data_IF_117664593179
#
_entry.id   IF_117664593179
#
_cell.length_a   1.000
_cell.length_b   1.000
_cell.length_c   1.000
_cell.angle_alpha   90.00
_cell.angle_beta   90.00
_cell.angle_gamma   90.00
#
_symmetry.space_group_name_H-M   'P 1'
#
loop_
_entity.id
_entity.type
_entity.pdbx_description
1 polymer ?
#
# COMPACT_ATOMS: atom_id res chain seq x y z
N UNK A 1 -11.72 -12.09 9.80
CA UNK A 1 -11.76 -13.67 8.68
C UNK A 1 -12.36 -13.03 7.65
N UNK A 2 -14.18 -12.25 7.85
CA UNK A 2 -14.14 -11.97 6.84
C UNK A 2 -13.62 -10.65 5.94
N UNK A 3 -13.07 -9.71 6.43
CA UNK A 3 -12.32 -8.92 5.89
C UNK A 3 -11.24 -8.93 4.69
N UNK A 4 -10.05 -10.58 5.41
CA UNK A 4 -9.32 -11.05 4.81
C UNK A 4 -10.08 -11.89 3.70
N UNK A 5 -11.04 -12.95 3.73
CA UNK A 5 -11.56 -13.37 2.58
C UNK A 5 -12.32 -12.39 1.65
N UNK A 6 -12.90 -11.42 2.25
CA UNK A 6 -13.20 -9.81 1.68
C UNK A 6 -12.17 -9.63 0.21
N UNK A 7 -11.05 -9.59 1.16
CA UNK A 7 -9.97 -8.86 0.05
C UNK A 7 -9.42 -9.87 -0.82
N UNK A 8 -8.99 -10.84 0.08
CA UNK A 8 -8.70 -12.43 -1.49
C UNK A 8 -9.62 -12.23 -2.00
N UNK A 9 -10.84 -12.19 -2.24
CA UNK A 9 -11.98 -12.70 -3.56
C UNK A 9 -12.12 -11.28 -4.31
N UNK A 10 -11.83 -9.80 -3.69
CA UNK A 10 -11.52 -8.47 -4.77
C UNK A 10 -10.33 -9.15 -5.19
N UNK A 11 -9.13 -9.18 -5.09
CA UNK A 11 -7.82 -9.06 -5.49
C UNK A 11 -8.14 -10.68 -6.48
N UNK A 12 -8.90 -11.54 -5.76
CA UNK A 12 -9.26 -12.76 -7.07
C UNK A 12 -9.79 -12.08 -8.00
N UNK A 13 -10.94 -11.79 -8.05
CA UNK A 13 -11.83 -10.89 -8.77
C UNK A 13 -11.25 -9.44 -9.58
N UNK A 14 -10.14 -9.09 -9.95
CA UNK A 14 -9.34 -7.86 -10.20
C UNK A 14 -10.20 -6.83 -9.70
N UNK A 15 -11.15 -6.67 -8.74
CA UNK A 15 -11.76 -5.89 -8.24
C UNK A 15 -10.92 -5.21 -7.58
N UNK A 16 -9.80 -3.75 -7.97
CA UNK A 16 -9.32 -3.36 -7.01
C UNK A 16 -9.49 -2.15 -6.41
N UNK A 17 -10.70 -1.62 -6.50
CA UNK A 17 -11.26 -0.65 -5.82
C UNK A 17 -11.97 -1.06 -4.48
N UNK A 18 -12.60 -2.39 -4.53
CA UNK A 18 -13.09 -3.53 -3.42
C UNK A 18 -11.71 -3.51 -2.41
N UNK A 19 -10.35 -3.92 -3.32
CA UNK A 19 -9.32 -4.56 -2.19
C UNK A 19 -8.90 -3.41 -1.90
N UNK A 20 -8.77 -2.18 -2.54
CA UNK A 20 -8.72 -0.71 -1.47
C UNK A 20 -9.12 -0.69 -0.39
N UNK A 21 -10.57 -0.95 -0.25
CA UNK A 21 -11.45 -0.77 0.59
C UNK A 21 -11.30 -1.86 1.73
N UNK A 22 -10.99 -2.52 1.53
CA UNK A 22 -10.94 -4.25 2.10
C UNK A 22 -9.26 -3.78 2.75
N UNK A 23 -8.35 -3.35 2.42
CA UNK A 23 -7.44 -3.02 2.47
C UNK A 23 -7.21 -1.79 4.17
N UNK A 24 -7.91 -0.39 3.31
CA UNK A 24 -8.51 0.51 4.66
C UNK A 24 -9.33 0.04 5.88
N UNK A 25 -9.86 -1.25 5.57
CA UNK A 25 -10.62 -1.32 6.71
C UNK A 25 -9.96 -2.81 7.43
N UNK A 26 -8.91 -3.54 6.79
CA UNK A 26 -7.80 -3.75 7.86
C UNK A 26 -6.89 -3.46 8.39
N UNK A 27 -6.23 -2.54 7.83
CA UNK A 27 -5.16 -1.53 8.73
C UNK A 27 -6.51 -0.39 10.27
N UNK A 28 -7.81 -0.41 9.97
CA UNK A 28 -8.35 0.28 10.66
C UNK A 28 -8.89 -0.74 11.57
N UNK A 29 -8.57 -2.06 11.59
CA UNK A 29 -9.35 -3.27 12.46
C UNK A 29 -8.17 -3.60 13.15
N UNK A 30 -6.72 -3.30 13.13
CA UNK A 30 -5.08 -3.83 13.62
C UNK A 30 -5.88 -4.90 14.11
N UNK A 31 -5.41 -6.25 12.57
CA UNK A 31 -5.73 -7.69 13.48
C UNK A 31 -4.38 -7.78 13.62
N UNK A 32 -4.03 -8.91 14.50
CA UNK A 32 -2.69 -9.84 14.86
C UNK A 32 -1.83 -10.19 13.66
N UNK A 33 -0.66 -9.46 13.90
CA UNK A 33 0.29 -9.90 12.92
C UNK A 33 0.26 -11.32 12.02
N UNK A 34 0.47 -12.48 13.09
CA UNK A 34 -0.24 -13.61 12.16
C UNK A 34 -1.11 -14.04 11.14
N UNK A 35 -2.53 -13.04 11.19
CA UNK A 35 -3.28 -13.15 10.59
C UNK A 35 -3.18 -12.74 9.48
N UNK A 36 -2.35 -11.20 9.08
CA UNK A 36 -2.24 -10.12 8.30
C UNK A 36 -1.25 -11.14 7.48
N UNK A 37 0.28 -11.17 8.37
CA UNK A 37 1.11 -12.45 7.71
C UNK A 37 0.31 -13.30 6.58
N UNK A 38 -0.59 -14.23 6.91
CA UNK A 38 -0.93 -15.14 6.36
C UNK A 38 -1.58 -14.71 5.04
N UNK A 39 -2.75 -13.39 5.26
CA UNK A 39 -3.46 -13.12 4.49
C UNK A 39 -2.81 -11.85 3.01
N UNK A 40 -1.75 -11.71 3.82
CA UNK A 40 -0.77 -11.01 2.54
C UNK A 40 0.10 -11.76 1.90
N UNK A 41 0.17 -12.99 2.71
CA UNK A 41 1.19 -13.93 1.87
C UNK A 41 0.23 -15.09 0.58
N UNK A 42 -1.40 -14.95 0.74
CA UNK A 42 -2.28 -15.62 -0.30
C UNK A 42 -2.94 -14.54 -1.65
N UNK A 43 -2.28 -13.33 -0.92
CA UNK A 43 -2.71 -12.08 -2.16
C UNK A 43 -1.44 -12.32 -2.60
N UNK A 44 -0.13 -12.10 -2.19
CA UNK A 44 1.29 -12.25 -2.91
C UNK A 44 1.21 -13.46 -3.75
N UNK A 45 1.07 -14.44 -3.24
CA UNK A 45 0.50 -15.98 -4.26
C UNK A 45 -0.23 -15.77 -5.14
N UNK A 46 -1.53 -15.22 -5.50
CA UNK A 46 -2.51 -14.68 -6.34
C UNK A 46 -1.55 -13.98 -7.19
N UNK A 47 -1.20 -12.75 -6.91
CA UNK A 47 -0.46 -11.77 -7.48
C UNK A 47 0.37 -12.51 -9.00
N UNK A 48 1.10 -13.51 -7.97
CA UNK A 48 2.67 -14.13 -8.67
C UNK A 48 1.44 -15.04 -10.08
N UNK A 49 0.82 -15.55 -9.68
CA UNK A 49 0.17 -16.38 -10.88
C UNK A 49 -0.83 -15.95 -11.67
N UNK A 50 -1.39 -14.43 -11.92
CA UNK A 50 -1.81 -13.73 -12.60
C UNK A 50 -1.40 -12.85 -13.34
N UNK A 51 0.31 -12.41 -12.99
CA UNK A 51 0.83 -10.90 -13.87
C UNK A 51 1.09 -11.67 -15.44
N UNK A 52 0.30 -12.52 -16.14
CA UNK A 52 0.16 -13.04 -17.35
C UNK A 52 -0.77 -11.67 -18.26
N UNK A 53 -1.80 -11.02 -17.85
CA UNK A 53 -2.88 -10.41 -18.36
C UNK A 53 -3.00 -8.99 -18.15
N UNK A 54 -2.33 -8.21 -17.28
CA UNK A 54 -2.57 -6.87 -16.91
C UNK A 54 -2.32 -6.07 -17.64
N UNK A 55 -4.08 -5.02 -18.87
CA UNK A 55 -3.87 -3.87 -19.64
C UNK A 55 -3.98 -2.49 -18.80
N UNK A 56 -4.20 -2.84 -17.28
CA UNK A 56 -4.64 -1.46 -16.76
C UNK A 56 -3.43 -1.53 -15.46
N UNK A 57 -1.56 -1.38 -15.53
CA UNK A 57 -1.24 -1.22 -14.38
C UNK A 57 -1.12 -0.29 -13.63
N UNK A 58 -1.60 0.98 -14.54
CA UNK A 58 -1.27 2.21 -14.55
C UNK A 58 -2.48 2.94 -13.65
N UNK A 59 -3.91 1.74 -13.60
CA UNK A 59 -4.70 2.70 -12.88
C UNK A 59 -4.50 2.98 -11.64
N UNK A 60 -5.84 3.80 -10.84
CA UNK A 60 -5.66 4.80 -9.55
C UNK A 60 -5.79 3.70 -8.98
N UNK A 61 -6.89 2.54 -8.99
CA UNK A 61 -7.14 1.58 -7.65
C UNK A 61 -5.95 0.24 -8.06
N UNK A 62 -5.28 -0.16 -9.13
CA UNK A 62 -3.96 -0.26 -9.11
C UNK A 62 -2.55 0.07 -8.39
N UNK A 63 -2.68 1.15 -8.84
CA UNK A 63 -1.91 2.55 -7.74
C UNK A 63 -2.05 2.38 -6.51
N UNK A 64 -3.11 2.50 -5.91
CA UNK A 64 -3.70 2.64 -4.39
C UNK A 64 -3.10 1.04 -4.19
N UNK A 65 -4.11 0.08 -4.32
CA UNK A 65 -3.88 -1.33 -4.29
C UNK A 65 -2.47 -1.76 -3.95
N UNK A 66 -1.52 -1.40 -4.97
CA UNK A 66 0.13 -1.90 -4.59
C UNK A 66 0.76 -1.08 -3.58
N UNK A 67 0.71 0.18 -3.23
CA UNK A 67 0.23 1.01 -1.88
C UNK A 67 0.29 -0.24 -0.74
N UNK A 68 -1.16 -0.50 -1.19
CA UNK A 68 -1.33 -1.19 0.67
C UNK A 68 -0.66 -2.96 0.54
N UNK A 69 -0.37 -2.80 -0.36
CA UNK A 69 0.62 -4.63 -0.54
C UNK A 69 1.95 -3.91 0.05
N UNK A 70 2.91 -2.95 -0.31
CA UNK A 70 3.87 -2.43 -0.12
C UNK A 70 3.68 -2.42 1.61
N UNK A 71 2.95 -1.67 1.99
CA UNK A 71 2.23 -1.46 3.58
C UNK A 71 2.51 -2.11 4.03
N UNK A 72 1.73 -3.58 4.07
CA UNK A 72 1.42 -4.57 4.49
C UNK A 72 2.66 -5.79 4.77
N UNK A 73 3.14 -5.62 3.41
CA UNK A 73 4.83 -6.40 3.56
C UNK A 73 5.35 -5.72 4.27
N UNK A 74 5.35 -4.66 4.41
CA UNK A 74 6.88 -3.91 5.67
C UNK A 74 6.33 -4.22 7.03
N UNK A 75 4.98 -3.77 7.26
CA UNK A 75 4.74 -3.85 8.67
C UNK A 75 4.80 -5.76 9.36
N UNK A 76 4.50 -6.11 8.31
CA UNK A 76 4.95 -7.68 8.66
C UNK A 76 6.62 -8.34 8.20
N UNK A 77 7.16 -7.38 8.58
CA UNK A 77 8.81 -7.74 8.51
C UNK A 77 8.92 -7.69 9.91
N UNK A 78 10.27 -8.29 10.64
CA UNK A 78 10.61 -8.09 11.59
C UNK A 78 12.16 -6.77 11.53
N UNK A 79 11.79 -5.98 12.61
CA UNK A 79 12.70 -4.65 12.80
C UNK A 79 14.07 -5.06 11.95
N UNK A 80 14.42 -6.34 12.42
CA UNK A 80 16.14 -6.52 12.04
C UNK A 80 16.42 -6.40 10.87
N UNK A 81 14.84 -6.82 9.89
CA UNK A 81 14.84 -7.20 8.17
C UNK A 81 14.42 -5.31 7.54
N UNK A 82 14.94 -4.13 8.34
CA UNK A 82 14.05 -2.92 7.93
C UNK A 82 15.22 -2.55 7.19
N UNK A 83 15.93 -2.99 5.82
CA UNK A 83 17.00 -2.84 5.16
C UNK A 83 16.69 -1.36 4.37
N UNK A 84 15.33 -1.47 4.04
CA UNK A 84 15.14 -0.38 2.86
C UNK A 84 15.07 1.13 2.90
N UNK A 85 15.03 1.85 1.69
CA UNK A 85 15.68 3.79 2.24
C UNK A 85 14.16 4.21 1.95
N UNK A 86 13.30 3.73 1.46
CA UNK A 86 11.41 4.17 0.71
C UNK A 86 10.63 3.37 2.00
N UNK A 87 9.77 4.07 2.46
CA UNK A 87 8.82 3.27 3.26
C UNK A 87 7.52 3.84 2.89
N UNK A 88 6.51 2.77 2.70
CA UNK A 88 4.89 3.47 2.53
C UNK A 88 4.47 3.82 3.69
N UNK A 89 4.00 4.93 3.62
CA UNK A 89 3.16 6.11 4.88
C UNK A 89 1.75 6.27 4.73
N UNK A 90 1.25 6.32 5.90
CA UNK A 90 -0.22 6.71 6.05
C UNK A 90 -0.24 8.10 6.72
N UNK A 91 -0.46 9.05 6.00
CA UNK A 91 -0.25 10.59 6.48
C UNK A 91 -1.89 11.04 6.57
N UNK A 92 -1.82 11.58 7.98
CA UNK A 92 -3.15 11.67 8.73
C UNK A 92 -3.42 13.20 8.39
N UNK A 93 -4.24 13.72 7.66
CA UNK A 93 -4.57 14.97 6.99
C UNK A 93 -5.11 15.77 8.11
N UNK A 94 -5.27 17.43 8.43
CA UNK A 94 -6.37 17.78 9.55
C UNK A 94 -7.58 17.85 9.10
N UNK A 95 -8.68 16.64 7.47
CA UNK A 95 -9.62 16.38 7.57
C UNK A 95 -9.92 15.38 8.02
N UNK A 96 -9.37 13.90 8.94
CA UNK A 96 -9.14 13.10 9.63
C UNK A 96 -9.08 12.06 8.28
N UNK A 97 -8.41 12.37 7.32
CA UNK A 97 -8.14 11.18 6.12
C UNK A 97 -7.12 11.01 5.88
N UNK A 98 -6.60 9.39 5.84
CA UNK A 98 -5.36 9.19 5.48
C UNK A 98 -5.30 9.45 4.19
N UNK A 99 -4.17 9.68 3.53
CA UNK A 99 -3.55 9.92 2.29
C UNK A 99 -2.02 9.12 2.37
N UNK A 100 -2.55 7.74 1.24
CA UNK A 100 -1.51 6.83 0.98
C UNK A 100 0.13 7.49 0.33
N UNK A 101 1.12 7.50 0.59
CA UNK A 101 2.47 8.40 0.71
C UNK A 101 3.58 7.60 0.50
N UNK A 102 5.05 7.42 -0.03
CA UNK A 102 5.88 7.28 -0.17
C UNK A 102 6.89 8.70 0.83
N UNK A 103 7.65 7.73 1.73
CA UNK A 103 8.65 8.44 2.55
C UNK A 103 10.10 7.82 1.65
N UNK A 104 11.18 8.52 1.08
CA UNK A 104 12.11 7.68 0.73
C UNK A 104 13.41 8.85 1.72
N UNK A 105 14.47 8.14 2.13
CA UNK A 105 15.51 8.66 3.26
C UNK A 105 17.09 8.66 2.40
N UNK A 106 17.29 9.71 1.66
CA UNK A 106 18.43 9.59 0.75
C UNK A 106 19.73 9.85 1.66
N UNK A 107 20.21 8.76 2.23
CA UNK A 107 21.86 9.16 2.78
C UNK A 107 22.75 8.98 2.28
N UNK A 108 23.04 8.74 1.31
CA UNK A 108 24.04 8.59 0.24
C UNK A 108 24.72 9.00 -0.25
N UNK A 109 24.22 10.34 -0.75
CA UNK A 109 23.81 10.97 -1.57
C UNK A 109 24.54 12.53 -0.87
N UNK A 110 25.77 13.53 -1.01
CA UNK A 110 26.37 14.68 -0.41
C UNK A 110 25.49 15.27 0.14
N UNK A 111 24.37 15.66 -0.27
CA UNK A 111 23.27 16.36 0.31
C UNK A 111 22.06 15.54 1.19
N UNK A 112 22.28 15.01 2.20
CA UNK A 112 21.14 14.19 2.64
C UNK A 112 19.90 14.65 2.38
N UNK A 113 18.55 13.96 1.63
CA UNK A 113 17.58 14.68 1.78
C UNK A 113 16.50 13.51 2.05
N UNK A 114 15.06 14.34 2.52
CA UNK A 114 13.84 13.44 2.77
C UNK A 114 12.67 13.46 1.62
N UNK A 115 12.52 12.78 0.89
CA UNK A 115 11.22 12.55 0.05
C UNK A 115 9.92 12.46 0.41
N UNK A 116 9.39 12.99 0.29
CA UNK A 116 7.15 13.01 0.75
C UNK A 116 6.73 12.77 -0.87
N UNK A 117 5.55 12.06 -1.41
CA UNK A 117 4.92 11.99 -2.29
C UNK A 117 3.63 11.06 -1.97
N UNK A 118 2.74 11.32 -2.80
CA UNK A 118 1.56 10.74 -2.80
C UNK A 118 1.20 9.93 -3.55
N UNK A 119 0.90 8.68 -3.59
CA UNK A 119 0.36 7.88 -4.22
C UNK A 119 -0.18 7.88 -5.31
N UNK A 120 -1.32 8.87 -5.08
CA UNK A 120 -2.13 9.40 -6.15
C UNK A 120 -2.45 10.57 -5.57
N UNK A 121 -2.55 11.65 -6.53
CA UNK A 121 -3.29 12.67 -6.47
C UNK A 121 -4.69 12.92 -7.62
N UNK A 122 -5.67 13.48 -7.56
CA UNK A 122 -7.13 14.24 -8.31
C UNK A 122 -5.99 15.26 -9.17
N UNK A 123 -6.25 14.78 -10.48
CA UNK A 123 -5.58 15.79 -11.40
C UNK A 123 -6.69 16.98 -11.18
N UNK A 124 -7.64 17.59 -10.46
CA UNK A 124 -8.12 18.72 -9.91
C UNK A 124 -7.86 19.38 -8.69
N UNK A 125 -7.29 18.56 -7.57
CA UNK A 125 -6.31 19.13 -6.70
C UNK A 125 -4.88 19.43 -7.32
N UNK A 126 -4.88 21.05 -7.01
CA UNK A 126 -3.53 21.80 -7.01
C UNK A 126 -2.49 22.07 -5.96
N UNK A 127 -3.03 21.63 -4.85
CA UNK A 127 -2.22 21.32 -3.86
C UNK A 127 -0.60 20.82 -4.09
N UNK A 128 0.72 21.63 -3.49
CA UNK A 128 1.06 19.89 -3.93
C UNK A 128 1.05 18.40 -3.29
N UNK A 129 1.66 17.56 -3.94
CA UNK A 129 1.51 16.48 -3.29
C UNK A 129 3.12 15.32 -3.50
N UNK A 130 4.23 16.01 -3.80
CA UNK A 130 5.64 15.68 -3.42
C UNK A 130 6.42 17.05 -3.07
N UNK A 131 7.30 16.41 -2.18
CA UNK A 131 8.25 17.60 -1.16
C UNK A 131 9.54 16.71 -1.18
#
# INVERSE_FOLDING_TARGET
>A
WDVATFFEISVLAEDYNKAVQAADCMYRLEPPEWYLKSTVGNIALIGRFRKSKNKDANSKESQLFNFWMDFFIEISKLESELTSSQFPVLLLEPSREFILSYIQVNTEIQEKNVRLWHVWQDPKDHRPNDW
#
